data_IF_485782838470
#
_entry.id   IF_485782838470
#
_cell.length_a   1.000
_cell.length_b   1.000
_cell.length_c   1.000
_cell.angle_alpha   90.00
_cell.angle_beta   90.00
_cell.angle_gamma   90.00
#
_symmetry.space_group_name_H-M   'P 1'
#
loop_
_entity.id
_entity.type
_entity.pdbx_description
1 polymer ?
#
# COMPACT_ATOMS: atom_id res chain seq x y z
N UNK A 1 -13.85 -0.84 14.77
CA UNK A 1 -14.23 -0.05 16.30
C UNK A 1 -14.94 1.28 15.50
N UNK A 2 -14.42 2.02 14.59
CA UNK A 2 -15.56 3.14 14.09
C UNK A 2 -16.51 2.89 13.50
N UNK A 3 -16.87 1.42 13.05
CA UNK A 3 -18.23 1.24 12.12
C UNK A 3 -19.14 0.94 13.47
N UNK A 4 -18.64 0.39 14.98
CA UNK A 4 -19.41 0.03 15.78
C UNK A 4 -19.71 1.55 16.54
N UNK A 5 -18.31 2.38 16.44
CA UNK A 5 -19.34 4.07 16.89
C UNK A 5 -20.04 4.30 16.74
N UNK A 6 -20.79 4.44 15.23
CA UNK A 6 -21.12 4.97 14.61
C UNK A 6 -23.05 4.05 15.05
N UNK A 7 -22.76 2.69 14.42
CA UNK A 7 -23.79 1.84 14.89
C UNK A 7 -24.60 1.62 15.93
N UNK A 8 -24.04 1.40 16.95
CA UNK A 8 -24.25 0.88 18.37
C UNK A 8 -24.00 2.08 18.98
N UNK A 9 -23.19 3.06 19.51
CA UNK A 9 -23.22 4.48 20.43
C UNK A 9 -23.42 5.42 20.00
N UNK A 10 -24.00 5.43 18.51
CA UNK A 10 -24.37 6.71 17.92
C UNK A 10 -23.67 7.95 17.78
N UNK A 11 -22.24 7.60 18.05
CA UNK A 11 -21.48 8.79 18.08
C UNK A 11 -20.66 9.10 16.88
N UNK A 12 -20.14 10.30 17.26
CA UNK A 12 -19.27 10.36 15.50
C UNK A 12 -18.07 10.54 15.91
N UNK A 13 -17.11 9.34 15.08
CA UNK A 13 -16.12 8.82 15.49
C UNK A 13 -15.10 9.61 15.56
N UNK A 14 -15.20 10.98 14.43
CA UNK A 14 -14.05 12.37 14.93
C UNK A 14 -13.77 13.18 16.15
N UNK A 15 -15.54 12.81 17.18
CA UNK A 15 -15.23 13.65 17.84
C UNK A 15 -15.16 12.98 19.10
N UNK A 16 -15.06 11.63 19.06
CA UNK A 16 -14.79 10.35 20.83
C UNK A 16 -13.49 9.87 20.25
N UNK A 17 -13.29 9.25 21.15
CA UNK A 17 -11.92 8.19 21.71
C UNK A 17 -12.45 7.13 21.96
N UNK A 18 -12.01 6.20 21.32
CA UNK A 18 -12.15 4.45 21.93
C UNK A 18 -12.23 4.68 23.34
N UNK A 19 -11.01 4.77 23.93
CA UNK A 19 -10.95 4.89 25.45
C UNK A 19 -12.07 5.61 26.35
N UNK A 20 -12.96 6.53 26.19
CA UNK A 20 -14.53 6.64 26.47
C UNK A 20 -15.18 5.60 26.40
N UNK A 21 -15.30 4.70 25.90
CA UNK A 21 -15.84 2.77 26.10
C UNK A 21 -15.20 2.17 27.24
N UNK A 22 -14.03 2.61 27.85
CA UNK A 22 -13.19 1.67 28.80
C UNK A 22 -14.85 1.14 29.43
N UNK A 23 -14.59 0.11 30.29
CA UNK A 23 -15.48 -0.46 30.93
C UNK A 23 -16.93 -1.05 30.57
N UNK A 24 -16.86 -0.54 29.20
CA UNK A 24 -18.11 -0.56 28.31
C UNK A 24 -18.37 -2.12 27.52
N UNK A 25 -17.31 -1.78 26.50
CA UNK A 25 -16.76 -2.60 25.24
C UNK A 25 -15.64 -3.69 25.54
N UNK A 26 -15.48 -4.38 25.23
CA UNK A 26 -14.30 -5.42 25.59
C UNK A 26 -13.41 -5.48 23.71
N UNK A 27 -14.32 -4.66 23.19
CA UNK A 27 -12.87 -4.72 21.79
C UNK A 27 -12.22 -4.15 22.73
N UNK A 28 -12.03 -3.20 23.01
CA UNK A 28 -11.15 -1.99 23.21
C UNK A 28 -9.39 -2.87 23.91
N UNK A 29 -9.80 -4.09 24.71
CA UNK A 29 -8.32 -4.90 24.74
C UNK A 29 -7.68 -5.55 23.57
N UNK A 30 -8.25 -5.85 22.42
CA UNK A 30 -7.68 -5.58 20.77
C UNK A 30 -7.71 -4.40 20.26
N UNK A 31 -6.99 -3.45 20.76
CA UNK A 31 -6.97 -2.07 20.01
C UNK A 31 -5.92 -1.24 20.47
N UNK A 32 -4.95 -1.11 19.64
CA UNK A 32 -3.65 -0.37 20.22
C UNK A 32 -3.85 1.38 19.86
N UNK A 33 -4.74 2.13 19.25
CA UNK A 33 -4.94 3.48 19.17
C UNK A 33 -5.96 4.00 19.86
N UNK A 34 -6.60 3.45 20.87
CA UNK A 34 -7.42 3.73 22.13
C UNK A 34 -7.69 4.83 22.12
N UNK A 35 -6.18 6.28 22.36
CA UNK A 35 -6.53 7.15 22.85
C UNK A 35 -6.63 8.07 21.52
N UNK A 36 -6.62 7.94 20.46
CA UNK A 36 -7.19 8.54 19.44
C UNK A 36 -8.54 8.58 18.50
N UNK A 37 -9.07 10.19 18.45
CA UNK A 37 -10.37 9.39 17.39
C UNK A 37 -9.70 9.28 15.56
N UNK A 38 -11.12 8.46 15.10
CA UNK A 38 -10.89 8.11 13.76
C UNK A 38 -9.71 8.94 13.04
N UNK A 39 -8.90 8.40 12.43
CA UNK A 39 -7.99 9.06 11.43
C UNK A 39 -8.42 8.66 10.07
N UNK A 40 -9.48 7.65 9.67
CA UNK A 40 -10.17 7.07 8.49
C UNK A 40 -11.21 8.53 7.83
N UNK A 41 -11.16 7.91 6.40
CA UNK A 41 -12.25 9.02 5.78
C UNK A 41 -13.43 8.44 5.98
N UNK A 42 -14.54 8.76 5.89
CA UNK A 42 -15.91 8.80 6.43
C UNK A 42 -16.58 7.87 5.20
N UNK A 43 -15.85 7.50 3.78
CA UNK A 43 -16.00 6.36 2.62
C UNK A 43 -15.04 5.05 3.62
N UNK A 44 -14.20 5.03 4.17
CA UNK A 44 -13.27 3.71 4.97
C UNK A 44 -14.08 3.49 5.77
N UNK A 45 -14.86 4.46 6.70
CA UNK A 45 -16.21 3.66 7.79
C UNK A 45 -17.20 3.20 7.48
N UNK A 46 -17.70 3.50 6.02
CA UNK A 46 -19.02 3.63 5.41
C UNK A 46 -18.88 2.39 4.67
N UNK A 47 -17.40 1.96 3.85
CA UNK A 47 -17.26 0.65 3.94
C UNK A 47 -16.91 -0.50 5.18
N UNK A 48 -16.83 -0.44 6.24
CA UNK A 48 -16.50 -1.05 7.36
C UNK A 48 -17.74 -1.47 7.86
N UNK A 49 -18.86 -0.66 7.28
CA UNK A 49 -20.55 -1.40 7.88
C UNK A 49 -20.53 -2.70 7.36
N UNK A 50 -20.10 -2.61 6.25
CA UNK A 50 -20.36 -3.86 5.77
C UNK A 50 -20.09 -5.30 6.31
N UNK A 51 -18.26 -5.14 6.71
CA UNK A 51 -18.09 -6.60 7.12
C UNK A 51 -18.95 -6.70 8.52
N UNK A 52 -19.21 -4.87 9.18
CA UNK A 52 -19.27 -5.40 10.21
C UNK A 52 -20.72 -5.76 10.63
N UNK A 53 -21.44 -5.81 9.94
CA UNK A 53 -23.00 -5.85 9.41
C UNK A 53 -22.75 -7.42 9.40
N UNK A 54 -22.06 -8.03 8.76
CA UNK A 54 -21.99 -9.74 8.30
C UNK A 54 -21.15 -10.32 9.74
N UNK A 55 -20.53 -9.77 10.68
CA UNK A 55 -20.10 -10.04 11.50
C UNK A 55 -21.11 -9.85 12.98
N UNK A 56 -22.56 -10.09 13.16
CA UNK A 56 -23.16 -10.35 13.81
C UNK A 56 -23.09 -9.65 15.22
N UNK A 57 -22.35 -8.31 15.11
CA UNK A 57 -21.36 -8.56 16.81
C UNK A 57 -20.42 -8.78 16.98
N UNK A 58 -19.92 -9.76 16.73
CA UNK A 58 -18.86 -10.33 17.39
C UNK A 58 -17.45 -9.85 16.49
N UNK A 59 -16.85 -9.67 17.45
CA UNK A 59 -15.23 -9.49 17.06
C UNK A 59 -14.29 -10.10 15.91
N UNK A 60 -14.47 -11.47 16.33
CA UNK A 60 -13.65 -12.60 15.13
C UNK A 60 -14.41 -12.92 13.92
N UNK A 61 -15.55 -13.08 13.95
CA UNK A 61 -16.12 -12.72 12.77
C UNK A 61 -16.27 -11.54 11.90
N UNK A 62 -15.73 -10.26 12.09
CA UNK A 62 -15.88 -9.07 11.84
C UNK A 62 -13.89 -8.75 11.33
N UNK A 63 -13.29 -9.21 12.13
CA UNK A 63 -11.99 -8.93 11.73
C UNK A 63 -11.73 -10.43 10.69
N UNK A 64 -12.18 -11.28 10.35
CA UNK A 64 -12.38 -12.42 9.26
C UNK A 64 -12.82 -11.57 7.85
N UNK A 65 -14.13 -10.43 8.41
CA UNK A 65 -14.46 -10.00 6.92
C UNK A 65 -13.62 -9.15 6.55
N UNK A 66 -13.20 -8.13 7.73
CA UNK A 66 -12.46 -7.02 7.08
C UNK A 66 -10.91 -8.00 5.99
N UNK A 67 -10.43 -9.19 6.73
CA UNK A 67 -8.98 -9.46 6.05
C UNK A 67 -9.61 -10.50 4.90
N UNK A 68 -10.58 -10.41 4.52
CA UNK A 68 -11.00 -10.57 3.19
C UNK A 68 -11.33 -9.83 2.67
N UNK A 69 -12.07 -8.54 2.96
CA UNK A 69 -12.52 -7.61 2.62
C UNK A 69 -10.86 -7.19 1.61
N UNK A 70 -9.57 -6.88 2.34
CA UNK A 70 -8.52 -6.50 2.18
C UNK A 70 -7.75 -7.44 1.29
N UNK A 71 -8.12 -9.09 1.51
CA UNK A 71 -7.43 -10.00 0.48
C UNK A 71 -7.61 -10.33 -0.77
N UNK A 72 -9.09 -9.83 -1.03
CA UNK A 72 -9.83 -9.73 -2.29
C UNK A 72 -9.13 -8.35 -2.92
N UNK A 73 -8.89 -7.09 -2.35
CA UNK A 73 -8.57 -5.96 -2.73
C UNK A 73 -6.94 -6.28 -3.09
N UNK A 74 -6.15 -7.03 -2.58
CA UNK A 74 -5.02 -7.35 -2.60
C UNK A 74 -4.68 -8.55 -4.44
N UNK A 75 -5.52 -9.31 -4.13
CA UNK A 75 -5.83 -10.18 -5.55
C UNK A 75 -6.48 -9.23 -6.88
N UNK A 76 -6.81 -8.36 -6.45
CA UNK A 76 -8.17 -7.25 -7.44
C UNK A 76 -6.66 -7.22 -8.32
N UNK A 77 -5.66 -6.33 -6.91
CA UNK A 77 -4.58 -5.36 -7.78
C UNK A 77 -3.64 -6.37 -8.15
N UNK A 78 -4.21 -7.80 -8.26
CA UNK A 78 -2.43 -8.38 -9.09
C UNK A 78 -3.42 -8.90 -10.33
N UNK A 79 -4.67 -9.23 -10.63
CA UNK A 79 -5.02 -9.32 -11.57
C UNK A 79 -5.08 -7.88 -12.63
N UNK A 80 -5.38 -6.65 -11.73
CA UNK A 80 -5.50 -5.79 -12.88
C UNK A 80 -4.01 -5.61 -12.97
N UNK A 81 -3.18 -5.28 -12.58
CA UNK A 81 -1.78 -5.17 -13.14
C UNK A 81 -1.58 -6.17 -14.04
N UNK A 82 -1.64 -7.77 -14.02
CA UNK A 82 -1.71 -8.73 -14.90
C UNK A 82 -2.25 -8.23 -16.57
N UNK A 83 -3.63 -7.81 -16.35
CA UNK A 83 -4.44 -7.40 -17.20
C UNK A 83 -3.50 -6.22 -17.88
N UNK A 84 -3.38 -5.12 -17.59
CA UNK A 84 -2.49 -3.65 -18.13
C UNK A 84 -1.30 -4.46 -18.60
N UNK A 85 -0.69 -5.32 -18.45
CA UNK A 85 0.48 -5.37 -18.55
C UNK A 85 0.66 -6.49 -19.59
N UNK A 86 -0.61 -7.77 -19.85
CA UNK A 86 -0.85 -8.97 -20.80
C UNK A 86 -0.90 -8.01 -22.29
N UNK A 87 -1.55 -6.36 -22.10
CA UNK A 87 -1.43 -6.44 -23.52
C UNK A 87 -0.37 -5.82 -24.47
N UNK A 88 0.63 -5.61 -23.66
CA UNK A 88 2.25 -5.14 -24.05
C UNK A 88 2.89 -6.47 -24.02
N UNK A 89 3.28 -7.24 -23.29
CA UNK A 89 4.22 -8.27 -22.96
C UNK A 89 3.62 -9.59 -22.02
N UNK A 90 3.33 -10.73 -22.11
CA UNK A 90 3.35 -12.00 -21.61
C UNK A 90 4.40 -11.71 -20.47
N UNK A 91 5.71 -11.37 -21.10
CA UNK A 91 7.02 -12.11 -19.67
C UNK A 91 6.28 -10.78 -18.56
N UNK A 92 6.26 -9.24 -19.37
CA UNK A 92 6.34 -8.60 -18.44
C UNK A 92 5.26 -8.51 -17.52
N UNK A 93 4.26 -9.06 -17.87
CA UNK A 93 3.35 -9.57 -17.44
C UNK A 93 3.59 -10.89 -15.95
N UNK A 94 4.10 -11.57 -16.36
CA UNK A 94 4.44 -12.50 -15.07
C UNK A 94 5.19 -12.17 -14.58
N UNK A 95 6.61 -10.84 -14.80
CA UNK A 95 7.60 -10.28 -13.99
C UNK A 95 6.92 -9.77 -13.27
N UNK A 96 6.08 -8.58 -13.84
CA UNK A 96 5.55 -7.53 -12.80
C UNK A 96 4.48 -7.99 -11.91
N UNK A 97 3.68 -9.34 -11.99
CA UNK A 97 2.49 -9.48 -11.32
C UNK A 97 3.20 -10.21 -9.75
N UNK A 98 4.51 -11.13 -10.58
CA UNK A 98 5.39 -11.26 -9.53
C UNK A 98 6.15 -10.46 -8.27
N UNK A 99 6.61 -9.43 -8.86
CA UNK A 99 6.89 -8.38 -8.24
C UNK A 99 6.33 -7.91 -6.67
N UNK A 100 5.21 -7.67 -7.80
CA UNK A 100 4.04 -7.27 -6.26
C UNK A 100 3.33 -8.05 -5.61
N UNK A 101 2.32 -9.58 -5.96
CA UNK A 101 2.09 -10.55 -5.28
C UNK A 101 3.03 -11.46 -4.66
N UNK A 102 4.46 -11.65 -4.71
CA UNK A 102 5.44 -12.31 -3.84
C UNK A 102 6.57 -11.74 -3.25
N UNK A 103 6.11 -10.03 -3.28
CA UNK A 103 6.98 -9.12 -2.20
C UNK A 103 6.16 -9.51 -0.92
N UNK A 104 7.45 -9.80 -0.13
CA UNK A 104 6.99 -10.43 1.00
C UNK A 104 6.21 -8.96 2.17
N UNK A 105 6.70 -8.40 2.03
CA UNK A 105 6.47 -7.00 2.29
C UNK A 105 4.60 -6.18 2.50
N UNK A 106 4.28 -6.51 1.07
CA UNK A 106 3.36 -6.48 0.40
C UNK A 106 2.45 -7.29 1.27
N UNK A 107 2.53 -9.10 0.95
CA UNK A 107 2.00 -9.92 1.72
C UNK A 107 1.70 -9.68 2.92
N UNK A 108 2.48 -9.28 3.82
CA UNK A 108 2.40 -8.97 5.24
C UNK A 108 1.52 -7.92 5.48
N UNK A 109 1.43 -6.90 4.97
CA UNK A 109 0.90 -5.35 4.79
C UNK A 109 -0.27 -5.61 4.70
N UNK A 110 -0.58 -6.47 3.31
CA UNK A 110 -2.07 -6.83 2.93
C UNK A 110 -3.06 -8.04 3.65
N UNK A 111 -2.24 -9.01 3.67
CA UNK A 111 -2.81 -10.37 3.99
C UNK A 111 -2.84 -11.01 5.40
N UNK A 112 -1.34 -9.94 6.37
CA UNK A 112 -1.29 -10.57 7.99
C UNK A 112 -1.54 -9.45 8.52
N UNK A 113 -1.08 -8.62 8.33
CA UNK A 113 -1.60 -6.77 8.80
C UNK A 113 -2.41 -6.02 8.02
N UNK A 114 -4.03 -6.34 7.35
CA UNK A 114 -4.54 -6.13 7.07
C UNK A 114 -4.66 -4.66 7.01
N UNK A 115 -3.80 -3.95 5.88
CA UNK A 115 -3.67 -2.59 5.60
C UNK A 115 -5.16 -2.37 4.35
N UNK A 116 -5.78 -0.87 5.01
CA UNK A 116 -7.16 -0.39 3.55
C UNK A 116 -6.66 0.30 2.43
N UNK A 117 -4.79 0.63 2.45
CA UNK A 117 -3.85 1.19 1.59
C UNK A 117 -4.28 0.26 0.00
N UNK A 118 -4.33 -1.19 0.33
CA UNK A 118 -4.80 -1.79 -0.55
C UNK A 118 -6.16 -1.96 -1.76
N UNK A 119 -6.77 -1.87 -1.05
CA UNK A 119 -8.22 -1.18 -1.47
C UNK A 119 -8.07 -0.03 -2.07
N UNK A 120 -7.46 0.75 -1.84
CA UNK A 120 -7.11 2.44 -2.34
C UNK A 120 -6.64 2.04 -3.94
N UNK A 121 -5.82 0.95 -3.56
CA UNK A 121 -4.77 0.81 -4.82
C UNK A 121 -5.28 0.03 -5.67
N UNK A 122 -5.95 -0.81 -5.52
CA UNK A 122 -6.93 -1.75 -5.80
C UNK A 122 -8.14 -0.76 -7.21
N UNK A 123 -8.52 0.18 -6.45
CA UNK A 123 -9.46 1.03 -6.87
C UNK A 123 -8.46 1.75 -8.41
N UNK A 124 -7.61 2.45 -8.12
CA UNK A 124 -6.48 3.08 -8.98
C UNK A 124 -6.34 1.87 -9.97
N UNK A 125 -5.52 1.18 -9.85
CA UNK A 125 -5.08 -0.19 -11.03
C UNK A 125 -6.20 -0.39 -11.39
N UNK A 126 -7.92 -0.63 -11.15
CA UNK A 126 -8.69 -0.72 -12.14
C UNK A 126 -9.50 0.51 -12.99
N UNK A 127 -8.68 1.66 -12.67
CA UNK A 127 -9.48 2.63 -12.95
C UNK A 127 -8.40 2.80 -13.90
N UNK A 128 -6.99 2.31 -14.48
CA UNK A 128 -6.24 2.50 -15.35
C UNK A 128 -6.70 1.27 -16.66
N UNK A 129 -7.20 0.01 -15.87
CA UNK A 129 -7.80 -1.00 -16.56
C UNK A 129 -8.88 -0.49 -17.35
N UNK A 130 -9.47 0.35 -16.48
CA UNK A 130 -11.12 0.60 -17.28
C UNK A 130 -10.77 1.52 -18.04
N UNK A 131 -9.98 2.82 -17.77
CA UNK A 131 -9.12 3.63 -19.14
C UNK A 131 -8.91 2.81 -20.56
N UNK A 132 -8.23 2.08 -20.20
CA UNK A 132 -7.33 1.25 -21.19
C UNK A 132 -8.30 0.67 -22.36
N UNK A 133 -10.02 0.30 -21.37
CA UNK A 133 -11.09 -0.30 -22.10
C UNK A 133 -11.77 0.92 -22.61
N UNK A 134 -11.49 2.46 -22.87
CA UNK A 134 -12.29 3.36 -23.53
C UNK A 134 -13.46 3.68 -21.97
N UNK A 135 -13.45 3.86 -21.25
CA UNK A 135 -14.03 3.49 -19.79
C UNK A 135 -14.11 4.77 -19.10
N UNK A 136 -13.75 5.78 -19.73
CA UNK A 136 -13.31 7.25 -18.99
C UNK A 136 -14.24 7.57 -18.11
N UNK A 137 -14.97 7.69 -18.01
CA UNK A 137 -16.31 7.91 -17.03
C UNK A 137 -16.10 7.16 -15.20
N UNK A 138 -15.85 5.92 -15.60
CA UNK A 138 -16.40 5.09 -15.05
C UNK A 138 -14.43 4.70 -14.66
N UNK A 139 -13.15 5.02 -15.33
CA UNK A 139 -12.10 5.51 -14.36
C UNK A 139 -12.02 6.25 -13.45
N UNK A 140 -12.65 7.34 -13.93
CA UNK A 140 -12.56 8.37 -13.18
C UNK A 140 -13.14 8.39 -12.30
N UNK A 141 -14.24 7.79 -11.63
CA UNK A 141 -15.11 7.34 -10.83
C UNK A 141 -14.47 6.65 -9.53
N UNK A 142 -13.32 5.27 -10.26
CA UNK A 142 -12.87 5.01 -9.69
C UNK A 142 -11.05 5.22 -9.07
N UNK A 143 -10.92 6.70 -9.84
CA UNK A 143 -9.69 6.94 -9.22
C UNK A 143 -10.25 8.39 -7.53
N UNK A 144 -11.81 8.40 -8.13
CA UNK A 144 -12.57 9.46 -7.48
C UNK A 144 -12.55 8.97 -5.97
N UNK A 145 -12.99 7.75 -6.14
CA UNK A 145 -13.17 6.72 -4.70
C UNK A 145 -12.29 6.14 -3.98
N UNK A 146 -10.65 6.06 -5.11
CA UNK A 146 -9.89 5.75 -4.15
C UNK A 146 -9.17 7.16 -3.63
N UNK A 147 -9.20 8.28 -4.12
CA UNK A 147 -8.87 9.38 -3.64
C UNK A 147 -9.87 9.78 -2.16
N UNK A 148 -11.24 9.37 -2.74
CA UNK A 148 -11.92 9.43 -1.25
C UNK A 148 -11.77 8.53 -0.04
N UNK A 149 -11.27 7.47 -0.20
CA UNK A 149 -10.20 6.44 0.67
C UNK A 149 -9.15 7.05 1.47
N UNK A 150 -8.51 7.46 0.53
CA UNK A 150 -7.07 7.98 0.77
C UNK A 150 -6.56 9.07 -0.43
N UNK A 151 -6.32 10.21 0.43
CA UNK A 151 -5.72 11.43 -0.68
C UNK A 151 -4.48 10.97 -1.15
N UNK A 152 -3.45 10.17 -0.93
CA UNK A 152 -2.71 9.83 -1.51
C UNK A 152 -2.53 10.26 -3.28
N UNK A 153 -3.73 9.36 -3.48
CA UNK A 153 -3.83 9.10 -4.41
C UNK A 153 -3.84 10.46 -5.39
N UNK A 154 -4.40 11.41 -4.73
CA UNK A 154 -4.91 12.60 -5.64
C UNK A 154 -3.89 12.93 -6.36
N UNK A 155 -2.29 12.52 -6.23
CA UNK A 155 -1.19 12.97 -7.26
C UNK A 155 -1.20 12.23 -8.38
N UNK A 156 -1.93 11.07 -8.36
CA UNK A 156 -2.41 11.02 -10.27
C UNK A 156 -3.88 11.18 -11.07
N UNK A 157 -4.05 12.43 -10.36
CA UNK A 157 -5.39 12.94 -11.17
C UNK A 157 -4.63 13.31 -12.61
N UNK A 158 -3.09 14.37 -12.68
CA UNK A 158 -2.36 14.59 -14.08
C UNK A 158 -2.01 13.09 -14.37
N UNK A 159 -2.03 11.53 -14.23
CA UNK A 159 -1.53 10.81 -14.88
C UNK A 159 -3.23 10.30 -15.84
N UNK A 160 -4.11 10.68 -15.41
CA UNK A 160 -5.26 10.20 -16.05
C UNK A 160 -5.27 11.23 -17.57
N UNK A 161 -5.03 12.40 -17.26
CA UNK A 161 -4.90 13.03 -18.37
C UNK A 161 -3.73 12.98 -19.77
N UNK A 162 -3.04 12.84 -19.23
CA UNK A 162 -1.65 12.01 -19.93
C UNK A 162 -2.19 10.62 -20.65
N UNK A 163 -3.32 9.99 -19.91
CA UNK A 163 -3.89 8.59 -21.08
C UNK A 163 -2.72 7.54 -19.72
N UNK A 164 -2.65 7.99 -18.63
CA UNK A 164 -1.70 6.51 -17.45
C UNK A 164 -0.84 6.03 -18.06
N UNK A 165 0.67 6.98 -18.73
CA UNK A 165 1.34 6.24 -19.04
C UNK A 165 2.06 6.15 -17.57
N UNK A 166 2.91 4.69 -17.62
CA UNK A 166 3.03 3.58 -16.77
C UNK A 166 4.47 4.57 -15.97
N UNK A 167 5.21 5.37 -16.66
CA UNK A 167 6.57 5.88 -15.77
C UNK A 167 6.11 7.16 -15.44
N UNK A 168 5.03 8.15 -15.74
CA UNK A 168 4.15 9.54 -15.40
C UNK A 168 3.75 8.72 -14.15
N UNK A 169 2.59 8.22 -14.01
CA UNK A 169 1.95 7.51 -13.15
C UNK A 169 3.01 6.93 -11.81
N UNK A 170 4.25 6.02 -11.84
CA UNK A 170 5.08 5.77 -11.02
C UNK A 170 6.01 7.24 -10.54
N UNK A 171 6.04 8.08 -11.20
CA UNK A 171 6.79 9.54 -10.96
C UNK A 171 5.67 10.51 -9.99
N UNK A 172 4.42 10.28 -10.69
CA UNK A 172 3.58 10.99 -8.93
C UNK A 172 3.06 10.39 -8.15
N UNK A 173 3.23 8.81 -8.48
CA UNK A 173 3.11 8.22 -6.85
C UNK A 173 4.01 8.45 -5.55
N UNK A 174 5.17 8.77 -6.65
CA UNK A 174 6.36 8.38 -5.79
C UNK A 174 6.77 9.75 -5.72
N UNK A 175 6.14 11.14 -5.94
CA UNK A 175 6.41 12.66 -5.61
C UNK A 175 5.47 12.72 -4.33
N UNK A 176 4.31 11.86 -4.29
CA UNK A 176 3.50 11.96 -3.35
C UNK A 176 3.45 11.36 -2.39
N UNK A 177 4.65 10.13 -1.96
CA UNK A 177 4.88 9.47 -1.12
C UNK A 177 6.24 10.36 -0.56
N UNK A 178 7.18 10.36 -1.17
CA UNK A 178 8.15 11.36 -1.20
C UNK A 178 7.76 12.23 0.22
N UNK A 179 6.61 13.71 -0.34
CA UNK A 179 5.93 14.45 0.28
C UNK A 179 5.19 14.23 1.22
N UNK A 180 4.67 12.70 1.88
CA UNK A 180 4.38 12.07 3.04
C UNK A 180 5.56 12.17 3.82
N UNK A 181 6.57 11.60 3.49
CA UNK A 181 7.96 11.36 4.31
C UNK A 181 8.26 12.48 4.88
N UNK A 182 8.28 13.48 4.56
CA UNK A 182 8.79 14.64 5.05
C UNK A 182 7.75 15.44 6.31
N UNK A 183 6.64 14.84 5.67
CA UNK A 183 5.41 15.20 7.09
C UNK A 183 5.01 14.40 8.15
N UNK A 184 5.75 12.71 7.99
CA UNK A 184 5.28 11.63 9.28
C UNK A 184 6.30 10.86 8.63
N UNK A 185 6.54 10.19 10.23
CA UNK A 185 7.30 8.97 10.18
C UNK A 185 7.17 7.94 9.06
N UNK A 186 8.26 7.07 8.86
CA UNK A 186 8.39 6.25 7.66
C UNK A 186 7.63 4.76 7.78
N UNK A 187 6.19 4.98 7.25
CA UNK A 187 5.57 3.45 8.01
C UNK A 187 5.57 2.51 6.76
N UNK A 188 6.26 1.06 7.43
CA UNK A 188 6.57 -0.22 5.98
C UNK A 188 4.70 -0.25 5.16
N UNK A 189 3.68 -0.02 5.65
CA UNK A 189 2.62 -0.17 4.51
C UNK A 189 2.15 1.24 3.67
N UNK A 190 3.09 1.85 3.90
CA UNK A 190 3.28 3.40 3.37
C UNK A 190 3.84 2.39 1.62
N UNK A 191 4.63 2.12 1.57
CA UNK A 191 5.43 1.44 0.29
C UNK A 191 4.31 0.57 -0.68
N UNK A 192 3.16 0.19 0.13
CA UNK A 192 1.68 -0.38 -0.67
C UNK A 192 1.57 0.69 -2.21
N UNK A 193 1.64 2.33 -2.04
CA UNK A 193 0.92 3.15 -2.68
C UNK A 193 2.20 2.82 -4.00
N UNK A 194 3.35 2.78 -3.67
CA UNK A 194 4.43 2.69 -4.96
C UNK A 194 4.27 1.53 -5.84
N UNK A 195 4.22 -0.08 -4.77
CA UNK A 195 4.90 -0.88 -5.23
C UNK A 195 3.76 -1.59 -6.65
N UNK A 196 2.82 -0.94 -6.52
CA UNK A 196 1.29 -1.23 -7.81
C UNK A 196 2.46 -0.91 -9.24
N UNK A 197 2.97 0.55 -8.91
CA UNK A 197 3.31 0.92 -10.01
C UNK A 197 4.45 0.74 -10.29
N UNK A 198 5.45 0.28 -9.42
CA UNK A 198 6.96 -0.53 -9.60
C UNK A 198 6.70 -1.73 -10.52
N UNK A 199 5.83 -2.23 -9.98
CA UNK A 199 5.04 -3.63 -10.73
C UNK A 199 4.80 -3.32 -12.08
N UNK A 200 4.33 -2.13 -12.65
CA UNK A 200 3.99 -2.03 -13.94
C UNK A 200 4.60 -1.31 -14.95
N UNK A 201 6.11 -1.30 -14.19
CA UNK A 201 7.27 -0.89 -15.19
C UNK A 201 8.78 -2.17 -14.91
N UNK A 202 8.12 -3.18 -15.05
CA UNK A 202 9.08 -4.79 -14.45
C UNK A 202 10.39 -4.57 -15.68
N UNK A 203 10.50 -3.53 -17.16
CA UNK A 203 11.52 -3.44 -17.36
C UNK A 203 12.28 -2.48 -16.99
N UNK A 204 12.11 -1.71 -15.99
CA UNK A 204 13.05 -1.09 -14.98
C UNK A 204 14.06 -2.44 -14.56
N UNK A 205 14.31 -3.04 -14.33
CA UNK A 205 15.11 -3.77 -13.85
C UNK A 205 15.96 -3.24 -12.38
N UNK A 206 16.63 -2.35 -12.89
CA UNK A 206 17.63 -1.76 -11.69
C UNK A 206 16.50 -1.28 -10.37
N UNK A 207 15.13 -0.57 -10.97
CA UNK A 207 14.42 -0.25 -10.06
C UNK A 207 13.28 -1.38 -9.17
N UNK A 208 13.58 -2.36 -9.47
CA UNK A 208 12.83 -3.69 -9.21
C UNK A 208 13.61 -4.10 -8.12
N UNK A 209 14.94 -3.95 -8.14
CA UNK A 209 15.88 -4.35 -7.23
C UNK A 209 16.08 -3.46 -6.30
N UNK A 210 16.11 -1.66 -6.55
CA UNK A 210 15.53 -0.90 -5.72
C UNK A 210 14.71 -1.23 -4.43
N UNK A 211 13.38 -1.34 -5.24
CA UNK A 211 11.87 -1.60 -4.46
C UNK A 211 12.41 -2.90 -3.51
N UNK A 212 12.98 -4.12 -3.97
CA UNK A 212 13.30 -5.26 -3.12
C UNK A 212 13.57 -4.84 -1.49
N UNK A 213 15.41 -4.11 -1.77
CA UNK A 213 15.70 -3.72 -1.14
C UNK A 213 15.23 -2.49 -0.16
N UNK A 214 13.88 -1.60 -0.81
CA UNK A 214 13.48 -1.08 0.71
C UNK A 214 12.60 -1.59 1.17
N UNK A 215 11.54 -2.67 0.35
CA UNK A 215 10.70 -3.33 0.90
C UNK A 215 11.26 -4.21 2.18
N UNK A 216 12.53 -5.23 1.75
CA UNK A 216 13.20 -5.50 2.92
C UNK A 216 13.77 -4.88 4.09
N UNK A 217 14.19 -3.61 3.86
CA UNK A 217 14.46 -2.57 4.97
C UNK A 217 13.34 -2.48 5.72
N UNK A 218 12.15 -2.18 5.21
CA UNK A 218 11.08 -1.60 5.59
C UNK A 218 10.36 -2.99 6.54
N UNK A 219 10.18 -4.11 6.12
CA UNK A 219 9.80 -5.20 6.65
C UNK A 219 10.71 -5.61 8.21
N UNK A 220 12.11 -5.50 7.64
CA UNK A 220 12.88 -5.52 9.49
C UNK A 220 12.73 -4.37 10.24
N UNK A 221 12.66 -3.69 10.16
CA UNK A 221 12.14 -2.87 10.95
C UNK A 221 11.03 -2.56 12.12
N UNK A 222 9.98 -4.19 12.00
CA UNK A 222 9.66 -4.81 13.10
C UNK A 222 10.51 -5.78 13.81
N UNK A 223 11.66 -5.98 13.49
CA UNK A 223 12.01 -6.86 13.95
C UNK A 223 12.58 -6.75 15.42
N UNK A 224 13.26 -5.30 15.37
CA UNK A 224 13.92 -4.87 16.89
C UNK A 224 13.03 -4.73 18.29
N UNK A 225 11.49 -4.50 17.72
CA UNK A 225 10.51 -4.31 18.31
C UNK A 225 10.00 -5.96 18.74
N UNK A 226 10.07 -6.81 17.67
CA UNK A 226 9.40 -8.08 17.59
C UNK A 226 10.18 -8.92 18.87
N UNK A 227 11.74 -8.69 18.83
CA UNK A 227 12.81 -9.35 19.77
C UNK A 227 12.57 -8.38 21.05
N UNK A 228 12.87 -7.26 20.89
CA UNK A 228 13.03 -6.93 22.20
C UNK A 228 11.54 -5.97 23.47
N UNK A 229 10.77 -6.06 22.64
CA UNK A 229 9.28 -5.80 23.57
C UNK A 229 8.72 -4.83 23.81
N UNK A 230 9.71 -3.66 23.26
CA UNK A 230 9.73 -2.03 23.64
C UNK A 230 10.50 -0.86 22.29
N UNK A 231 10.05 0.27 22.60
CA UNK A 231 10.66 0.56 21.62
C UNK A 231 12.12 2.05 22.02
N UNK A 232 12.30 1.72 23.39
CA UNK A 232 13.38 2.79 23.57
C UNK A 232 14.49 1.57 23.56
N UNK A 233 15.71 2.68 23.86
CA UNK A 233 16.97 2.34 23.34
C UNK A 233 17.51 0.78 23.70
N UNK A 234 18.02 0.32 22.31
CA UNK A 234 18.62 0.44 21.38
C UNK A 234 17.91 0.52 20.25
N UNK A 235 16.72 0.14 20.26
CA UNK A 235 15.80 -0.21 19.62
C UNK A 235 15.93 0.90 17.93
N UNK A 236 15.72 2.14 18.21
CA UNK A 236 15.55 3.45 17.42
C UNK A 236 16.81 3.61 16.50
N UNK A 237 17.63 2.83 16.66
CA UNK A 237 19.19 2.97 16.20
C UNK A 237 19.26 1.57 15.33
N UNK A 238 18.93 0.47 16.14
CA UNK A 238 18.79 -1.22 15.42
C UNK A 238 17.77 -0.98 14.21
N UNK A 239 16.57 -0.32 14.36
CA UNK A 239 15.73 0.14 13.71
C UNK A 239 16.16 1.18 12.34
N UNK A 240 17.41 2.07 12.26
CA UNK A 240 17.42 2.50 11.14
C UNK A 240 18.55 2.28 10.24
N UNK A 241 19.49 1.11 11.34
CA UNK A 241 20.25 0.40 10.18
C UNK A 241 19.79 -0.76 9.44
N UNK A 242 18.85 -1.12 10.38
CA UNK A 242 18.29 -2.95 9.38
C UNK A 242 17.31 -2.32 8.62
N UNK A 243 16.69 -0.88 8.21
CA UNK A 243 16.49 -0.47 6.92
C UNK A 243 17.19 0.13 6.37
N UNK A 244 18.23 0.74 6.21
CA UNK A 244 18.73 1.67 5.60
C UNK A 244 20.21 0.79 4.87
N UNK A 245 20.41 -0.56 5.39
CA UNK A 245 21.37 -1.33 5.13
C UNK A 245 20.93 -2.36 3.70
N UNK A 246 19.89 -2.66 3.78
CA UNK A 246 19.39 -3.15 2.38
C UNK A 246 18.98 -2.33 1.11
N UNK A 247 18.38 -1.36 1.58
CA UNK A 247 18.07 -0.12 0.83
C UNK A 247 19.90 0.14 0.08
N UNK A 248 20.71 0.65 0.81
CA UNK A 248 22.19 0.98 0.32
C UNK A 248 22.78 -0.42 -0.34
N UNK A 249 22.34 -1.26 0.11
CA UNK A 249 22.68 -2.54 -0.85
C UNK A 249 22.10 -2.46 -2.22
N UNK A 250 21.08 -2.58 -2.50
CA UNK A 250 20.28 -2.50 -3.11
C UNK A 250 20.23 -1.36 -4.39
N UNK A 251 20.81 -0.57 -3.62
CA UNK A 251 21.03 0.84 -4.67
C UNK A 251 22.37 1.11 -5.29
N UNK A 252 23.48 0.24 -4.55
CA UNK A 252 24.80 -0.22 -5.19
C UNK A 252 24.25 -1.31 -6.11
N UNK A 253 23.93 -2.74 -6.02
CA UNK A 253 23.67 -3.57 -6.95
C UNK A 253 22.36 -2.87 -8.27
N UNK A 254 21.78 -1.75 -8.37
CA UNK A 254 21.24 -0.89 -8.91
C UNK A 254 21.99 -0.42 -9.76
N UNK A 255 23.35 0.47 -9.19
CA UNK A 255 23.98 1.29 -9.83
C UNK A 255 24.96 0.37 -10.56
N UNK A 256 25.41 -0.98 -10.28
CA UNK A 256 26.44 -1.51 -10.73
C UNK A 256 26.10 -2.26 -12.05
N UNK A 257 24.60 -2.64 -12.40
CA UNK A 257 23.70 -3.23 -13.25
C UNK A 257 23.51 -2.04 -14.57
N UNK A 258 23.40 -1.01 -14.00
CA UNK A 258 23.39 0.51 -14.74
C UNK A 258 24.65 0.47 -15.99
N UNK A 259 25.99 0.79 -15.01
CA UNK A 259 27.17 0.94 -15.88
C UNK A 259 27.49 -0.51 -16.68
N UNK A 260 27.15 -1.94 -16.14
CA UNK A 260 27.61 -2.69 -16.78
C UNK A 260 26.15 -2.51 -18.17
N UNK A 261 25.15 -2.57 -18.27
CA UNK A 261 24.59 -1.65 -19.57
C UNK A 261 24.91 -0.87 -20.19
N UNK A 262 25.39 -0.02 -19.56
CA UNK A 262 25.89 1.57 -20.41
C UNK A 262 27.71 0.64 -21.34
N UNK A 263 28.64 0.05 -20.61
CA UNK A 263 29.45 -0.65 -21.04
C UNK A 263 29.34 -1.07 -22.00
N UNK A 264 28.20 -2.42 -22.11
CA UNK A 264 28.40 -3.10 -23.45
C UNK A 264 27.28 -3.08 -24.38
N UNK A 265 26.83 -1.45 -24.22
CA UNK A 265 26.62 -0.87 -24.96
C UNK A 265 27.49 -0.01 -26.14
N UNK A 266 28.41 0.64 -25.48
CA UNK A 266 29.79 1.29 -25.29
C UNK A 266 30.75 0.24 -26.14
N UNK A 267 30.42 -1.10 -26.05
CA UNK A 267 31.27 -2.21 -26.87
C UNK A 267 30.57 -2.64 -28.45
N UNK A 268 29.07 -2.47 -28.54
CA UNK A 268 28.60 -2.70 -29.89
C UNK A 268 28.94 -1.60 -30.79
N UNK A 269 29.30 -0.21 -30.32
CA UNK A 269 29.19 0.61 -31.61
C UNK A 269 30.45 1.14 -31.95
N UNK A 270 31.50 0.15 -30.99
CA UNK A 270 32.87 0.24 -31.82
C UNK A 270 33.05 -1.15 -32.63
#
# INVERSE_FOLDING_TARGET
FTAKTVLVYHKNPYAVVPLQFTGIDPWLAFMHWTHLPSAYTPLWIGITIIPYFFGFGYFLPLMWNLKILIGLAYVFTAIGIGRILEREDKNLMTVGVAAFALNPLIIIECLVSPHNDILMMALVIWAIVLYKNKQKLASWILLSLSIAMKLMTIFLIPAFFVGWKRRVSLSLISIGFIAVLFQRDVLSWYWVWVMPFIALVPDMKPLVVVSAGISMGLLLRYAPFLYLGHWNDPVPMIKLWVTLIPIATSLVIAGLMVLKTRWKASKKDK
#
